data_IF_432844525508
#
_entry.id   IF_432844525508
#
_cell.length_a   1.000
_cell.length_b   1.000
_cell.length_c   1.000
_cell.angle_alpha   90.00
_cell.angle_beta   90.00
_cell.angle_gamma   90.00
#
_symmetry.space_group_name_H-M   'P 1'
#
loop_
_entity.id
_entity.type
_entity.pdbx_description
1 polymer ?
#
# COMPACT_ATOMS: atom_id res chain seq x y z
N UNK A 1 -3.02 -28.08 -5.94
CA UNK A 1 -1.76 -27.01 -6.22
C UNK A 1 -1.92 -27.45 -7.48
N UNK A 2 -1.71 -26.12 -8.54
CA UNK A 2 -1.44 -25.74 -9.68
C UNK A 2 -0.17 -26.04 -9.80
N UNK A 3 0.15 -26.53 -10.81
CA UNK A 3 1.63 -26.65 -11.36
C UNK A 3 1.95 -25.90 -12.61
N UNK A 4 2.99 -25.30 -12.79
CA UNK A 4 3.69 -24.79 -13.46
C UNK A 4 4.62 -25.96 -15.02
N UNK A 5 4.38 -26.65 -16.06
CA UNK A 5 5.25 -26.83 -16.69
C UNK A 5 5.83 -26.54 -17.77
N UNK A 6 6.98 -25.99 -17.70
CA UNK A 6 8.05 -25.25 -18.72
C UNK A 6 9.21 -25.94 -19.20
N UNK A 7 8.80 -25.90 -20.27
CA UNK A 7 9.60 -26.23 -21.60
C UNK A 7 10.69 -25.35 -22.35
N UNK A 8 12.09 -25.09 -21.67
CA UNK A 8 12.91 -24.52 -22.01
C UNK A 8 13.81 -24.10 -23.50
N UNK A 9 14.49 -23.44 -23.73
CA UNK A 9 15.12 -23.43 -25.46
C UNK A 9 14.58 -22.74 -26.34
N UNK A 10 13.63 -21.38 -26.16
CA UNK A 10 13.06 -20.76 -27.05
C UNK A 10 13.18 -19.00 -26.60
N UNK A 11 14.28 -18.36 -26.87
CA UNK A 11 14.15 -17.32 -26.47
C UNK A 11 12.56 -16.33 -26.59
N UNK A 12 12.99 -15.94 -25.82
CA UNK A 12 11.59 -14.87 -25.57
C UNK A 12 11.27 -13.37 -26.51
N UNK A 13 10.25 -13.30 -27.65
CA UNK A 13 9.95 -12.56 -28.97
C UNK A 13 8.51 -12.24 -28.60
N UNK A 14 8.54 -10.95 -28.48
CA UNK A 14 6.98 -9.70 -28.51
C UNK A 14 6.92 -8.74 -27.89
N UNK A 15 5.23 -9.03 -27.03
CA UNK A 15 5.17 -7.87 -26.45
C UNK A 15 4.23 -8.24 -24.91
N UNK A 16 4.27 -7.14 -24.00
CA UNK A 16 3.06 -7.68 -22.74
C UNK A 16 3.22 -6.62 -22.51
N UNK A 17 1.69 -6.03 -22.46
CA UNK A 17 1.46 -4.75 -21.06
C UNK A 17 1.53 -5.27 -19.49
N UNK A 18 1.71 -4.31 -18.67
CA UNK A 18 2.13 -4.34 -17.67
C UNK A 18 1.14 -4.29 -16.45
N UNK A 19 0.81 -4.47 -15.80
CA UNK A 19 -0.64 -4.86 -14.61
C UNK A 19 -0.49 -3.00 -13.84
N UNK A 20 -1.44 -2.64 -13.16
CA UNK A 20 -1.09 -1.47 -11.84
C UNK A 20 -0.31 -2.73 -10.34
N UNK A 21 0.38 -1.72 -10.40
CA UNK A 21 1.51 -2.02 -9.01
C UNK A 21 0.40 -2.70 -7.81
N UNK A 22 0.49 -4.15 -7.46
CA UNK A 22 0.13 -4.75 -6.43
C UNK A 22 0.63 -3.80 -4.87
N UNK A 23 1.59 -3.28 -4.71
CA UNK A 23 2.40 -2.64 -4.03
C UNK A 23 1.83 -1.40 -3.67
N UNK A 24 1.21 -0.47 -4.51
CA UNK A 24 0.93 0.55 -4.27
C UNK A 24 -0.95 0.60 -4.47
N UNK A 25 -1.61 -0.10 -5.22
CA UNK A 25 -3.04 -0.62 -4.87
C UNK A 25 -3.73 -0.89 -3.40
N UNK A 26 -2.78 -1.74 -2.90
CA UNK A 26 -3.29 -2.21 -1.41
C UNK A 26 -3.44 -1.31 -0.43
N UNK A 27 -2.02 -0.10 -0.34
CA UNK A 27 -2.22 0.75 0.60
C UNK A 27 -3.27 1.76 0.24
N UNK A 28 -3.22 2.12 -0.66
CA UNK A 28 -4.45 2.81 -1.50
C UNK A 28 -5.95 2.78 -1.16
N UNK A 29 -6.48 0.96 -1.38
CA UNK A 29 -7.18 0.68 -1.05
C UNK A 29 -7.31 0.79 0.89
N UNK A 30 -6.57 0.28 1.31
CA UNK A 30 -6.73 0.71 2.93
C UNK A 30 -7.39 2.08 3.06
N UNK A 31 -6.15 3.11 2.62
CA UNK A 31 -6.21 4.41 2.75
C UNK A 31 -7.78 5.01 2.26
N UNK A 32 -8.65 4.41 1.58
CA UNK A 32 -10.07 4.55 0.87
C UNK A 32 -10.98 4.96 1.93
N UNK A 33 -10.67 4.00 3.78
CA UNK A 33 -11.21 3.89 4.91
C UNK A 33 -10.94 5.45 5.32
N UNK A 34 -10.27 6.54 4.86
CA UNK A 34 -10.06 7.66 5.15
C UNK A 34 -11.16 8.87 4.46
N UNK A 35 -11.91 8.37 3.42
CA UNK A 35 -13.05 8.90 2.54
C UNK A 35 -14.13 9.09 2.87
N UNK A 36 -14.96 10.24 2.74
CA UNK A 36 -15.93 10.37 3.58
C UNK A 36 -17.04 10.04 2.17
N UNK A 37 -16.44 9.49 1.10
CA UNK A 37 -17.43 9.27 -0.33
C UNK A 37 -16.61 8.42 -1.10
N UNK A 38 -17.23 7.72 -2.22
CA UNK A 38 -17.15 6.54 -2.41
C UNK A 38 -15.21 6.74 -3.39
N UNK A 39 -14.53 5.82 -3.82
CA UNK A 39 -13.13 6.30 -3.94
C UNK A 39 -13.58 4.70 -5.22
N UNK A 40 -12.89 5.13 -6.41
CA UNK A 40 -12.56 4.32 -7.57
C UNK A 40 -11.36 4.27 -7.90
N UNK A 41 -11.07 3.05 -7.73
CA UNK A 41 -9.21 2.73 -8.52
C UNK A 41 -9.80 1.81 -10.18
N UNK A 42 -8.64 2.50 -10.59
CA UNK A 42 -8.41 1.97 -11.68
C UNK A 42 -7.36 1.68 -12.08
N UNK A 43 -7.14 0.64 -12.94
CA UNK A 43 -5.77 -0.10 -13.55
C UNK A 43 -5.50 -1.61 -12.34
N UNK A 44 -6.55 -1.84 -11.70
CA UNK A 44 -6.06 -2.55 -10.60
C UNK A 44 -6.07 -4.29 -10.93
N UNK A 45 -4.72 -4.69 -10.39
CA UNK A 45 -4.13 -5.80 -10.93
C UNK A 45 -4.98 -6.93 -10.59
N UNK A 46 -5.09 -8.33 -11.50
CA UNK A 46 -5.79 -9.06 -11.08
C UNK A 46 -5.21 -10.47 -10.32
N UNK A 47 -5.00 -10.00 -8.72
CA UNK A 47 -4.25 -11.41 -7.60
C UNK A 47 -4.93 -11.53 -6.35
N UNK A 48 -4.31 -12.58 -6.00
CA UNK A 48 -4.83 -12.94 -4.70
C UNK A 48 -4.96 -12.00 -3.79
N UNK A 49 -4.05 -11.12 -3.34
CA UNK A 49 -3.70 -10.20 -2.41
C UNK A 49 -4.88 -9.48 -2.32
N UNK A 50 -5.44 -8.77 -3.67
CA UNK A 50 -6.10 -7.74 -4.00
C UNK A 50 -7.76 -8.27 -3.54
N UNK A 51 -7.97 -9.68 -3.77
CA UNK A 51 -9.00 -10.10 -3.62
C UNK A 51 -9.27 -10.01 -1.90
N UNK A 52 -8.26 -10.43 -1.13
CA UNK A 52 -7.99 -10.22 -0.18
C UNK A 52 -7.99 -9.43 0.90
N UNK A 53 -7.91 -7.73 0.18
CA UNK A 53 -7.63 -6.68 0.66
C UNK A 53 -9.34 -6.31 0.42
N UNK A 54 -10.17 -7.12 -0.78
CA UNK A 54 -11.22 -6.54 -1.24
C UNK A 54 -12.38 -7.21 0.03
N UNK A 55 -11.80 -8.68 0.34
CA UNK A 55 -12.80 -8.98 1.38
C UNK A 55 -12.94 -9.03 2.65
N UNK A 56 -11.08 -8.24 2.93
CA UNK A 56 -11.36 -7.49 4.16
C UNK A 56 -12.26 -6.38 4.00
N UNK A 57 -11.88 -5.57 3.42
CA UNK A 57 -12.81 -4.02 3.56
C UNK A 57 -14.53 -4.20 3.61
N UNK A 58 -15.03 -5.85 2.68
CA UNK A 58 -15.89 -5.63 2.28
C UNK A 58 -16.29 -6.65 4.09
N UNK A 59 -15.84 -7.21 4.60
CA UNK A 59 -16.20 -8.26 6.08
C UNK A 59 -16.11 -6.81 7.11
N UNK A 60 -15.29 -5.49 7.03
CA UNK A 60 -15.61 -4.48 7.73
C UNK A 60 -17.37 -3.50 7.50
N UNK A 61 -17.42 -3.82 6.16
CA UNK A 61 -19.11 -3.63 6.17
C UNK A 61 -19.12 -2.28 4.49
N UNK A 62 -17.55 -2.20 4.00
CA UNK A 62 -17.81 -1.02 2.77
C UNK A 62 -18.24 -1.98 1.59
N UNK A 63 -18.81 -1.05 0.90
CA UNK A 63 -19.71 -1.46 -0.36
C UNK A 63 -18.56 -1.57 -1.67
N UNK A 64 -18.83 -2.49 -2.45
CA UNK A 64 -17.48 -2.88 -3.34
C UNK A 64 -18.40 -2.91 -4.90
N UNK A 65 -17.97 -2.34 -5.64
CA UNK A 65 -18.45 -2.61 -7.18
C UNK A 65 -17.26 -2.68 -8.27
N UNK A 66 -17.60 -3.83 -8.65
CA UNK A 66 -16.21 -4.09 -9.74
C UNK A 66 -16.54 -3.82 -10.90
N UNK A 67 -16.25 -3.09 -11.70
CA UNK A 67 -16.62 -2.44 -13.22
C UNK A 67 -15.93 -2.90 -14.14
N UNK A 68 -15.93 -2.33 -15.34
CA UNK A 68 -15.05 -2.96 -16.56
C UNK A 68 -13.69 -2.60 -15.99
N UNK A 69 -13.25 -3.13 -17.18
CA UNK A 69 -11.51 -2.65 -17.56
C UNK A 69 -10.41 -2.78 -16.31
N UNK A 70 -10.64 -3.42 -15.36
CA UNK A 70 -10.51 -3.68 -13.29
C UNK A 70 -10.41 -2.00 -12.83
N UNK A 71 -11.57 -1.64 -13.31
CA UNK A 71 -12.21 -0.43 -12.41
C UNK A 71 -12.54 -0.99 -10.59
N UNK A 72 -12.18 -0.95 -9.59
CA UNK A 72 -13.19 -1.01 -8.62
C UNK A 72 -13.03 0.13 -8.00
N UNK A 73 -14.73 0.27 -8.06
CA UNK A 73 -14.97 1.97 -6.37
C UNK A 73 -15.73 0.73 -5.28
N UNK A 74 -14.86 1.29 -4.44
CA UNK A 74 -14.73 1.25 -2.71
C UNK A 74 -15.65 2.83 -2.17
N UNK A 75 -16.29 2.09 -1.42
CA UNK A 75 -17.79 2.91 -0.36
C UNK A 75 -17.63 2.71 0.79
N UNK A 76 -16.93 3.19 1.38
CA UNK A 76 -16.04 3.15 2.86
C UNK A 76 -17.22 3.92 3.62
N UNK A 77 -18.15 4.94 3.48
CA UNK A 77 -19.10 5.40 4.36
C UNK A 77 -19.91 4.28 4.87
N UNK A 78 -20.29 2.97 5.02
CA UNK A 78 -21.30 1.85 5.69
C UNK A 78 -20.27 1.42 6.56
N UNK A 79 -18.97 1.47 6.28
CA UNK A 79 -18.16 0.75 7.78
C UNK A 79 -18.63 0.73 8.76
N UNK A 80 -18.84 -0.38 9.45
CA UNK A 80 -19.64 -0.32 11.00
C UNK A 80 -18.65 -1.06 11.75
N UNK A 81 -18.04 -2.22 11.02
CA UNK A 81 -17.15 -3.25 11.71
C UNK A 81 -15.70 -2.84 12.01
N UNK A 82 -14.76 -2.28 13.36
CA UNK A 82 -13.37 -2.43 12.95
C UNK A 82 -12.72 -3.09 13.42
N UNK A 83 -12.84 -4.30 12.60
CA UNK A 83 -12.06 -5.25 12.88
C UNK A 83 -11.41 -6.11 12.18
N UNK A 84 -10.24 -6.02 11.33
CA UNK A 84 -9.49 -7.21 10.81
C UNK A 84 -9.11 -8.40 11.21
N UNK A 85 -9.59 -9.24 10.88
CA UNK A 85 -9.39 -10.45 11.34
C UNK A 85 -8.49 -11.49 10.69
N UNK A 86 -7.93 -12.21 12.25
CA UNK A 86 -6.85 -13.31 12.13
C UNK A 86 -7.00 -14.13 10.62
N UNK A 87 -8.03 -14.55 9.82
CA UNK A 87 -8.17 -15.04 9.34
C UNK A 87 -7.51 -14.97 7.97
N UNK A 88 -7.61 -13.35 7.33
CA UNK A 88 -7.63 -12.45 6.53
C UNK A 88 -6.21 -12.16 6.69
N UNK A 89 -5.69 -11.45 7.98
CA UNK A 89 -4.35 -10.93 8.26
C UNK A 89 -3.28 -12.15 7.98
N UNK A 90 -3.67 -13.32 8.17
CA UNK A 90 -2.44 -14.28 8.09
C UNK A 90 -2.68 -14.53 7.05
N UNK A 91 -3.10 -14.64 5.66
CA UNK A 91 -2.95 -14.70 4.35
C UNK A 91 -2.40 -13.34 3.94
N UNK A 92 -2.63 -11.96 4.33
CA UNK A 92 -1.75 -10.91 3.46
C UNK A 92 -1.62 -10.10 4.31
N UNK A 93 -0.24 -10.03 5.24
CA UNK A 93 0.34 -9.75 5.72
C UNK A 93 0.43 -7.59 5.41
N UNK A 94 0.43 -7.51 4.17
CA UNK A 94 -0.67 -6.29 4.16
C UNK A 94 -1.17 -5.57 4.61
N UNK A 95 -2.34 -6.60 5.31
CA UNK A 95 -3.51 -6.08 6.12
C UNK A 95 -3.70 -5.58 7.02
N UNK A 96 -2.21 -4.95 7.80
CA UNK A 96 -2.28 -4.35 8.76
C UNK A 96 -2.29 -2.41 8.30
N UNK A 97 -2.01 -2.54 7.06
CA UNK A 97 -2.65 -1.08 6.32
C UNK A 97 -4.14 0.04 6.98
N UNK A 98 -4.86 -1.20 6.90
CA UNK A 98 -6.11 -0.57 7.20
C UNK A 98 -5.61 0.39 9.00
N UNK A 99 -4.72 0.15 9.96
CA UNK A 99 -4.49 -0.05 11.04
C UNK A 99 -4.66 1.83 11.01
N UNK A 100 -4.25 2.17 10.79
CA UNK A 100 -3.52 3.98 10.11
C UNK A 100 -4.73 4.50 10.10
N UNK A 101 -5.47 4.13 8.71
CA UNK A 101 -6.78 4.90 8.13
C UNK A 101 -7.72 4.98 9.30
N UNK A 102 -8.27 3.37 9.55
CA UNK A 102 -9.13 3.10 10.99
C UNK A 102 -8.67 4.38 12.20
N UNK A 103 -8.32 4.27 12.56
CA UNK A 103 -7.58 4.93 13.76
C UNK A 103 -7.78 6.55 13.47
N UNK A 104 -7.36 6.89 12.43
CA UNK A 104 -7.08 8.58 12.03
C UNK A 104 -8.87 8.59 12.31
N UNK A 105 -9.43 8.15 11.18
CA UNK A 105 -11.10 8.17 11.14
C UNK A 105 -12.10 7.75 11.79
N UNK A 106 -11.61 6.28 12.61
CA UNK A 106 -13.32 5.93 13.47
C UNK A 106 -12.41 6.06 14.94
N UNK A 107 -11.31 6.47 14.89
CA UNK A 107 -10.58 6.34 16.17
C UNK A 107 -10.74 5.15 17.30
N UNK A 108 -10.96 4.02 16.72
CA UNK A 108 -10.50 2.82 17.16
C UNK A 108 -10.11 1.74 16.29
N UNK A 109 -9.24 0.96 16.01
CA UNK A 109 -8.70 -0.09 15.19
C UNK A 109 -8.43 -1.71 16.16
N UNK A 110 -9.04 -2.74 15.98
CA UNK A 110 -9.16 -3.35 16.41
C UNK A 110 -8.31 -4.44 14.87
N UNK A 111 -6.94 -5.01 14.93
CA UNK A 111 -6.17 -5.29 14.01
C UNK A 111 -5.43 -6.58 14.15
N UNK A 112 -5.65 -8.09 13.77
CA UNK A 112 -4.97 -9.14 14.02
C UNK A 112 -3.32 -8.55 13.75
N UNK A 113 -2.33 -9.52 14.90
CA UNK A 113 -0.82 -9.19 14.39
C UNK A 113 -0.67 -10.76 13.34
N UNK A 114 0.18 -9.87 12.03
CA UNK A 114 0.85 -10.37 11.14
C UNK A 114 1.73 -11.05 11.69
N UNK A 115 1.39 -12.68 11.47
CA UNK A 115 2.26 -13.90 12.01
C UNK A 115 3.63 -14.11 10.88
N UNK A 116 4.73 -15.17 11.78
CA UNK A 116 5.83 -14.65 10.86
C UNK A 116 5.99 -14.72 9.54
N UNK A 117 7.08 -14.41 9.09
CA UNK A 117 6.86 -14.78 7.35
C UNK A 117 8.16 -15.59 6.76
N UNK A 118 8.14 -16.05 5.94
CA UNK A 118 9.42 -17.02 5.39
C UNK A 118 10.64 -16.55 5.40
N UNK A 119 10.20 -15.29 4.72
CA UNK A 119 11.22 -14.57 4.40
C UNK A 119 12.35 -13.91 5.40
N UNK A 120 11.78 -13.70 6.45
CA UNK A 120 12.88 -13.23 7.59
C UNK A 120 11.85 -12.49 8.35
N UNK A 121 12.10 -11.75 9.53
CA UNK A 121 11.73 -11.25 10.26
C UNK A 121 11.00 -9.72 10.14
N UNK A 122 9.89 -9.80 10.03
CA UNK A 122 9.31 -8.41 9.64
C UNK A 122 8.81 -8.13 10.92
N UNK A 123 9.28 -6.97 11.84
CA UNK A 123 8.61 -6.25 13.54
C UNK A 123 7.44 -5.61 12.55
N UNK A 124 6.52 -5.54 13.59
CA UNK A 124 5.46 -4.05 13.19
C UNK A 124 5.79 -2.77 14.30
N UNK A 125 6.73 -2.96 14.76
CA UNK A 125 7.14 -1.79 16.44
C UNK A 125 6.49 -0.34 15.87
N UNK A 126 7.82 -0.25 14.40
CA UNK A 126 7.97 1.35 14.12
C UNK A 126 6.05 1.38 13.62
N UNK A 127 5.22 0.47 13.03
CA UNK A 127 3.94 0.81 13.35
C UNK A 127 3.20 1.39 14.47
N UNK A 128 3.31 0.41 15.19
CA UNK A 128 2.89 0.72 16.70
C UNK A 128 3.05 2.13 17.38
N UNK A 129 4.50 2.12 17.35
CA UNK A 129 5.55 3.42 18.16
C UNK A 129 5.30 4.59 17.75
N UNK A 130 4.88 4.94 16.06
CA UNK A 130 4.47 5.65 15.28
C UNK A 130 3.35 6.29 15.84
N UNK A 131 2.46 5.17 15.66
CA UNK A 131 0.88 5.79 16.30
C UNK A 131 0.71 5.96 17.64
N UNK A 132 1.18 5.93 18.61
CA UNK A 132 1.58 5.97 19.90
C UNK A 132 1.93 7.72 20.11
N UNK A 133 3.17 7.83 19.48
CA UNK A 133 3.94 9.24 19.57
C UNK A 133 3.01 10.06 18.77
N UNK A 134 1.97 9.83 17.51
CA UNK A 134 0.69 10.56 17.10
C UNK A 134 -0.40 11.01 18.56
N UNK A 135 0.07 10.35 19.67
CA UNK A 135 -0.98 10.43 20.91
C UNK A 135 -2.19 8.73 20.82
N UNK A 136 -1.53 7.50 20.55
CA UNK A 136 -2.72 6.69 20.56
C UNK A 136 -2.18 6.06 21.62
N UNK A 137 -3.28 5.35 22.02
CA UNK A 137 -3.15 3.94 23.11
C UNK A 137 -3.06 2.75 22.51
N UNK A 138 -2.22 2.03 22.16
CA UNK A 138 -1.99 0.64 21.63
C UNK A 138 -1.58 -0.07 22.71
N UNK A 139 -2.46 -1.43 22.64
CA UNK A 139 -2.13 -2.65 23.39
C UNK A 139 -2.23 -3.74 22.28
N UNK A 140 -1.49 -5.02 22.79
CA UNK A 140 -1.37 -5.94 22.21
C UNK A 140 -1.62 -7.21 23.45
N UNK A 141 -3.04 -7.56 22.83
CA UNK A 141 -3.94 -8.48 23.49
C UNK A 141 -4.45 -9.95 22.94
N UNK A 142 -3.74 -11.02 22.89
CA UNK A 142 -4.09 -12.47 22.68
C UNK A 142 -4.40 -12.56 20.70
N UNK A 143 -3.20 -11.54 20.14
CA UNK A 143 -2.44 -11.68 18.84
C UNK A 143 -3.40 -10.59 18.39
N UNK A 144 -3.85 -9.59 18.70
CA UNK A 144 -4.25 -8.39 18.37
C UNK A 144 -3.61 -7.42 18.79
N UNK A 145 -3.81 -6.52 17.76
CA UNK A 145 -3.77 -4.64 17.75
C UNK A 145 -4.82 -4.18 18.39
N UNK A 146 -4.49 -3.14 19.10
CA UNK A 146 -6.24 -2.75 20.12
C UNK A 146 -5.87 -1.22 19.92
N UNK A 147 -5.92 -0.13 19.60
CA UNK A 147 -5.84 1.19 18.84
C UNK A 147 -6.88 1.86 19.25
N UNK A 148 -6.48 2.90 19.88
CA UNK A 148 -7.54 4.26 20.77
C UNK A 148 -7.14 5.72 20.52
N UNK A 149 -7.81 6.24 19.77
CA UNK A 149 -7.58 7.67 20.01
C UNK A 149 -8.46 8.82 19.60
N UNK A 150 -8.74 9.54 20.76
CA UNK A 150 -9.73 10.24 20.61
C UNK A 150 -9.64 11.64 19.69
N UNK A 151 -8.02 11.81 19.56
CA UNK A 151 -7.60 12.46 18.37
C UNK A 151 -6.45 12.29 18.69
N UNK A 152 -5.93 12.11 17.16
CA UNK A 152 -4.44 11.82 16.73
C UNK A 152 -3.66 13.35 16.62
N UNK A 153 -2.54 13.83 17.31
CA UNK A 153 -1.97 14.88 17.19
C UNK A 153 -0.60 14.79 16.30
N UNK A 154 -0.09 15.34 15.66
CA UNK A 154 0.98 15.49 14.69
C UNK A 154 2.18 15.45 15.57
N UNK A 155 3.08 15.32 14.88
CA UNK A 155 4.43 15.26 15.83
C UNK A 155 5.74 14.66 14.63
N UNK A 156 6.80 14.85 15.49
CA UNK A 156 8.09 14.25 14.60
C UNK A 156 8.66 12.98 15.05
N UNK A 157 8.07 12.08 14.11
CA UNK A 157 8.51 10.57 14.11
C UNK A 157 9.89 9.86 13.21
N UNK A 158 11.16 10.02 14.34
CA UNK A 158 12.25 9.45 13.55
C UNK A 158 12.13 8.11 13.56
N UNK A 159 12.19 7.28 12.23
CA UNK A 159 11.74 5.64 11.88
C UNK A 159 13.66 5.49 12.13
N UNK A 160 13.28 4.04 12.93
CA UNK A 160 15.13 3.82 13.54
C UNK A 160 15.07 2.61 12.31
N UNK A 161 14.05 2.49 11.25
CA UNK A 161 14.49 1.57 10.14
C UNK A 161 13.65 2.01 8.99
N UNK A 162 13.98 1.83 7.59
CA UNK A 162 13.39 2.48 6.34
C UNK A 162 12.18 0.85 6.60
N UNK A 163 10.93 1.84 6.31
CA UNK A 163 9.75 0.70 6.28
C UNK A 163 8.80 1.11 5.36
N UNK A 164 8.42 0.13 3.93
CA UNK A 164 7.57 0.55 3.27
C UNK A 164 5.96 1.11 4.09
N UNK A 165 5.29 -0.39 4.61
CA UNK A 165 4.27 -0.24 5.04
C UNK A 165 4.52 0.18 6.12
N UNK A 166 5.40 0.64 7.21
CA UNK A 166 5.11 1.67 8.07
C UNK A 166 4.95 3.05 7.99
N UNK A 167 5.94 3.39 6.58
CA UNK A 167 5.77 5.01 6.39
C UNK A 167 4.19 5.19 5.78
N UNK A 168 3.63 3.93 4.83
CA UNK A 168 2.19 4.21 4.65
C UNK A 168 1.46 4.54 5.78
N UNK A 169 1.78 3.79 6.54
CA UNK A 169 0.47 3.11 7.36
C UNK A 169 0.12 4.98 8.29
N UNK A 170 2.15 5.61 8.97
CA UNK A 170 1.59 6.59 9.81
C UNK A 170 1.29 7.76 8.86
N UNK A 171 1.65 7.55 7.37
CA UNK A 171 1.40 8.73 6.76
C UNK A 171 -0.21 9.24 6.52
N UNK A 172 -0.88 7.52 6.39
CA UNK A 172 -2.43 7.98 6.41
C UNK A 172 -2.73 8.06 7.80
N UNK A 173 -2.69 7.61 8.32
CA UNK A 173 -2.92 8.37 10.44
C UNK A 173 -2.66 9.97 10.47
N UNK A 174 -1.92 10.47 10.36
CA UNK A 174 -1.29 11.72 9.96
C UNK A 174 -2.10 12.69 9.38
N UNK A 175 -2.77 12.44 8.28
CA UNK A 175 -3.67 13.25 7.32
C UNK A 175 -4.79 13.63 7.71
N UNK A 176 -5.48 13.01 9.18
CA UNK A 176 -6.33 13.65 9.56
C UNK A 176 -5.80 13.82 11.31
N UNK A 177 -4.94 14.22 11.13
CA UNK A 177 -4.15 14.60 12.44
C UNK A 177 -3.97 15.74 13.16
N UNK A 178 -4.65 16.57 14.41
CA UNK A 178 -4.23 18.11 14.77
C UNK A 178 -2.69 18.48 14.07
N UNK A 179 -2.68 18.88 13.44
CA UNK A 179 -1.14 19.69 13.27
C UNK A 179 -0.17 19.20 12.76
N UNK A 180 1.08 18.94 12.27
CA UNK A 180 2.02 18.91 11.20
C UNK A 180 2.74 17.72 11.78
N UNK A 181 2.76 16.62 10.85
CA UNK A 181 3.34 15.58 11.11
C UNK A 181 4.64 15.11 10.25
N UNK A 182 6.14 15.09 10.95
CA UNK A 182 6.88 14.89 10.28
C UNK A 182 7.51 13.50 10.43
N UNK A 183 7.55 12.41 9.54
CA UNK A 183 8.29 11.60 9.56
C UNK A 183 9.75 11.34 8.70
N UNK A 184 10.50 11.36 9.46
CA UNK A 184 11.84 11.39 9.40
C UNK A 184 12.19 9.79 8.31
N UNK A 185 13.51 9.85 8.44
CA UNK A 185 14.44 8.36 7.62
C UNK A 185 13.07 7.26 6.95
N UNK A 186 12.03 7.74 6.35
CA UNK A 186 10.78 7.31 5.65
C UNK A 186 10.93 6.30 4.40
N UNK A 187 10.17 5.69 3.95
CA UNK A 187 10.64 5.06 2.40
C UNK A 187 10.69 5.79 1.41
N UNK A 188 11.17 5.51 0.50
CA UNK A 188 11.28 6.41 -0.85
C UNK A 188 10.93 5.75 -2.02
N UNK A 189 10.14 4.21 -1.44
CA UNK A 189 9.77 3.63 -3.04
C UNK A 189 8.66 4.41 -3.73
N UNK A 190 8.55 4.34 -4.95
CA UNK A 190 7.81 4.74 -6.22
C UNK A 190 5.90 4.41 -5.44
N UNK A 191 6.11 3.27 -4.52
CA UNK A 191 4.58 2.72 -4.22
C UNK A 191 4.22 4.04 -3.17
N UNK A 192 5.05 4.58 -2.22
CA UNK A 192 4.69 5.38 -1.24
C UNK A 192 4.44 6.64 -1.90
N UNK A 193 5.28 7.35 -2.96
CA UNK A 193 5.00 8.51 -3.46
C UNK A 193 3.70 8.30 -4.07
N UNK A 194 2.94 7.07 -5.01
CA UNK A 194 2.02 7.34 -5.38
C UNK A 194 0.90 7.39 -4.67
N UNK A 195 1.48 6.52 -3.29
CA UNK A 195 0.07 6.75 -2.58
C UNK A 195 -0.02 8.38 -1.73
N UNK A 196 1.02 9.31 -1.66
CA UNK A 196 0.67 10.59 -0.99
C UNK A 196 -0.13 11.41 -2.21
N UNK A 197 0.51 11.02 -3.87
CA UNK A 197 -0.74 11.55 -4.60
C UNK A 197 -1.52 11.24 -4.54
N UNK A 198 -1.95 10.40 -4.23
CA UNK A 198 -3.53 9.65 -3.72
C UNK A 198 -4.11 10.56 -3.38
N UNK A 199 -3.55 10.30 -1.61
CA UNK A 199 -4.36 11.11 -0.15
C UNK A 199 -4.03 12.44 -0.79
N UNK A 200 -3.29 12.98 -1.81
CA UNK A 200 -2.97 14.60 -2.05
C UNK A 200 -4.33 14.77 -2.39
N UNK A 201 -5.02 14.15 -3.61
CA UNK A 201 -5.97 14.24 -4.23
C UNK A 201 -7.51 14.04 -3.78
N UNK A 202 -7.26 13.42 -2.96
CA UNK A 202 -8.12 13.13 -1.99
C UNK A 202 -8.45 14.28 -1.08
N UNK A 203 -7.84 15.22 -0.68
CA UNK A 203 -7.67 16.78 -0.22
C UNK A 203 -6.81 16.44 0.82
N UNK A 204 -5.64 15.70 1.03
CA UNK A 204 -4.79 15.88 2.30
C UNK A 204 -3.86 16.94 1.40
N UNK A 205 -2.74 17.36 2.74
CA UNK A 205 -1.57 18.01 2.44
C UNK A 205 -0.55 17.41 2.64
N UNK A 206 0.36 16.68 1.69
CA UNK A 206 1.50 16.03 2.15
C UNK A 206 2.65 16.07 1.08
N UNK A 207 4.21 17.02 1.82
CA UNK A 207 4.93 16.97 0.76
C UNK A 207 6.40 15.83 1.45
N UNK A 208 7.31 15.91 0.46
CA UNK A 208 8.49 15.38 0.61
C UNK A 208 8.70 13.63 0.20
N UNK A 209 7.19 13.08 0.01
CA UNK A 209 7.20 11.78 -0.12
C UNK A 209 8.17 11.62 -1.98
N UNK A 210 8.80 10.48 -1.64
CA UNK A 210 9.92 9.98 -2.27
C UNK A 210 11.58 10.84 -1.53
N UNK A 211 11.42 11.66 -0.96
CA UNK A 211 13.20 11.75 -0.19
C UNK A 211 12.71 11.06 1.56
N UNK A 212 13.90 11.43 2.51
CA UNK A 212 13.99 10.67 3.71
C UNK A 212 12.95 11.68 5.03
N UNK A 213 12.34 12.73 4.01
CA UNK A 213 11.46 13.70 5.01
C UNK A 213 10.45 13.81 4.57
N UNK A 214 9.04 12.99 5.02
CA UNK A 214 7.58 13.45 4.93
C UNK A 214 6.52 14.59 5.57
N UNK A 215 6.40 15.44 5.20
CA UNK A 215 5.58 16.26 6.09
C UNK A 215 4.59 16.47 5.85
N UNK A 216 3.15 16.10 6.52
CA UNK A 216 1.89 15.79 6.40
C UNK A 216 1.31 16.93 7.34
N UNK A 217 0.69 18.08 6.86
CA UNK A 217 -0.69 18.90 7.60
C UNK A 217 -1.68 18.00 7.67
N UNK A 218 -2.20 17.56 8.85
CA UNK A 218 -3.30 17.11 8.74
C UNK A 218 -4.34 18.12 8.76
N UNK A 219 -5.88 17.36 8.24
CA UNK A 219 -6.83 18.16 7.40
C UNK A 219 -7.94 17.69 7.75
N UNK A 220 -9.21 18.34 8.12
CA UNK A 220 -10.52 17.87 9.01
C UNK A 220 -11.13 16.41 8.14
N UNK A 221 -11.02 16.68 6.78
CA UNK A 221 -12.11 15.30 5.94
C UNK A 221 -11.04 15.31 4.56
N UNK A 222 -11.21 14.35 4.01
CA UNK A 222 -11.07 13.52 2.88
C UNK A 222 -12.05 13.25 2.36
N UNK A 223 -11.81 13.77 0.99
CA UNK A 223 -13.14 12.88 -0.21
C UNK A 223 -12.60 12.03 -1.16
N UNK A 224 -13.42 11.25 -1.56
CA UNK A 224 -13.09 10.00 -2.74
C UNK A 224 -12.73 10.75 -3.55
N UNK A 225 -11.96 9.97 -4.66
CA UNK A 225 -11.48 10.24 -5.84
C UNK A 225 -11.57 9.09 -6.62
N UNK A 226 -11.35 9.62 -8.16
CA UNK A 226 -10.66 8.48 -9.05
C UNK A 226 -9.50 8.72 -9.18
N UNK A 227 -8.86 7.13 -9.04
CA UNK A 227 -7.39 7.10 -9.01
C UNK A 227 -6.92 6.17 -9.93
N UNK A 228 -6.13 6.27 -11.00
CA UNK A 228 -5.21 5.16 -11.84
C UNK A 228 -4.18 4.84 -11.11
N UNK A 229 -3.79 3.44 -10.78
CA UNK A 229 -2.83 3.47 -10.04
C UNK A 229 -1.54 3.06 -11.18
N UNK A 230 -0.27 2.89 -10.54
CA UNK A 230 1.12 3.57 -11.48
C UNK A 230 1.10 1.90 -11.97
N UNK A 231 1.87 1.76 -12.97
CA UNK A 231 2.36 0.26 -13.55
C UNK A 231 3.27 -0.31 -12.36
N UNK A 232 3.00 -1.39 -11.97
CA UNK A 232 3.90 -2.62 -11.69
C UNK A 232 5.33 -2.95 -11.89
N UNK A 233 6.44 -2.29 -11.12
CA UNK A 233 7.78 -1.87 -11.70
C UNK A 233 8.44 -3.92 -11.44
N UNK A 234 7.94 -4.54 -10.53
CA UNK A 234 8.37 -5.79 -9.84
C UNK A 234 7.98 -6.66 -11.28
N UNK A 235 7.07 -6.34 -11.87
CA UNK A 235 6.20 -7.23 -13.20
C UNK A 235 7.06 -6.55 -14.14
N UNK A 236 7.21 -5.35 -14.59
CA UNK A 236 8.33 -4.89 -15.55
C UNK A 236 9.46 -5.33 -15.43
N UNK A 237 10.31 -5.28 -14.18
CA UNK A 237 11.27 -5.82 -14.30
C UNK A 237 11.75 -7.55 -14.15
N UNK A 238 10.90 -8.48 -13.90
CA UNK A 238 9.95 -9.58 -14.28
C UNK A 238 10.53 -9.76 -15.68
N UNK A 239 9.38 -9.37 -16.36
CA UNK A 239 9.79 -9.55 -17.83
C UNK A 239 10.85 -9.33 -18.59
N UNK A 240 11.34 -8.14 -18.24
CA UNK A 240 12.99 -7.30 -18.67
C UNK A 240 13.71 -8.87 -18.50
N UNK A 241 14.02 -9.36 -17.02
CA UNK A 241 15.28 -10.23 -16.88
C UNK A 241 14.82 -11.62 -18.05
N UNK A 242 13.73 -12.04 -17.80
CA UNK A 242 13.14 -12.84 -18.52
C UNK A 242 13.64 -12.93 -20.02
N UNK A 243 13.42 -11.71 -20.99
CA UNK A 243 14.25 -11.46 -22.23
C UNK A 243 15.60 -11.42 -22.17
N UNK A 244 16.29 -10.65 -21.47
CA UNK A 244 17.63 -10.75 -21.45
C UNK A 244 18.25 -12.23 -20.72
N UNK A 245 18.06 -13.29 -20.36
CA UNK A 245 18.36 -14.38 -19.55
C UNK A 245 17.83 -15.17 -20.87
N UNK A 246 16.38 -15.01 -21.49
CA UNK A 246 16.80 -15.80 -22.80
C UNK A 246 17.27 -15.41 -24.43
N UNK A 247 18.04 -14.45 -24.07
CA UNK A 247 18.61 -13.61 -25.01
C UNK A 247 17.63 -13.06 -26.35
N UNK A 248 16.54 -12.78 -25.82
CA UNK A 248 15.13 -12.47 -26.45
C UNK A 248 15.12 -10.71 -26.74
N UNK A 249 14.13 -10.51 -27.23
CA UNK A 249 13.11 -9.08 -27.33
C UNK A 249 12.38 -9.02 -26.98
N UNK A 250 11.84 -8.11 -26.08
CA UNK A 250 10.44 -7.51 -25.12
C UNK A 250 10.18 -6.62 -25.38
N UNK A 251 8.92 -5.86 -25.73
CA UNK A 251 8.50 -5.05 -25.52
C UNK A 251 7.41 -4.48 -24.39
N UNK A 252 7.90 -4.09 -23.34
CA UNK A 252 7.15 -3.96 -22.43
C UNK A 252 6.21 -2.30 -22.27
N UNK A 253 4.93 -3.21 -22.14
CA UNK A 253 4.14 -1.31 -22.38
C UNK A 253 3.25 -1.26 -21.09
N UNK A 254 3.07 0.10 -21.22
CA UNK A 254 2.17 0.49 -20.54
C UNK A 254 2.74 0.73 -18.54
N UNK A 255 4.56 0.82 -19.09
CA UNK A 255 5.32 0.90 -17.40
C UNK A 255 5.93 2.56 -17.50
N UNK A 256 7.00 2.82 -16.61
CA UNK A 256 7.28 3.59 -16.55
C UNK A 256 8.80 3.17 -15.89
N UNK A 257 9.88 4.00 -17.30
CA UNK A 257 11.20 3.29 -16.76
C UNK A 257 12.10 4.01 -15.72
N UNK A 258 11.66 5.24 -14.85
CA UNK A 258 12.48 5.71 -13.91
C UNK A 258 12.26 5.32 -12.67
N UNK A 259 10.67 4.21 -12.53
CA UNK A 259 10.76 3.62 -11.04
C UNK A 259 11.42 2.88 -11.06
N UNK A 260 12.38 1.81 -12.19
CA UNK A 260 13.15 0.73 -11.98
C UNK A 260 14.49 1.30 -12.28
N UNK A 261 15.40 2.21 -11.85
CA UNK A 261 16.56 2.30 -12.70
C UNK A 261 17.55 2.04 -12.50
N UNK A 262 17.71 1.30 -11.26
CA UNK A 262 18.89 0.46 -10.32
C UNK A 262 18.61 -0.99 -11.38
N UNK A 263 17.29 -1.97 -11.58
CA UNK A 263 16.75 -2.60 -12.65
C UNK A 263 17.98 -2.49 -13.74
N UNK A 264 17.42 -1.51 -14.77
CA UNK A 264 17.53 -1.14 -16.01
C UNK A 264 19.24 -1.25 -15.92
N UNK A 265 19.70 -0.03 -14.88
CA UNK A 265 21.35 0.03 -15.10
C UNK A 265 22.25 -1.46 -14.81
N UNK A 266 21.91 -2.47 -13.84
CA UNK A 266 21.96 -3.59 -13.92
C UNK A 266 22.12 -4.45 -14.78
N UNK A 267 20.84 -4.85 -15.86
CA UNK A 267 20.75 -5.27 -17.08
C UNK A 267 21.42 -4.27 -18.31
N UNK A 268 21.62 -3.45 -18.38
CA UNK A 268 22.48 -2.68 -19.25
C UNK A 268 24.31 -2.86 -18.93
N UNK A 269 24.51 -3.00 -17.55
CA UNK A 269 26.20 -3.67 -16.88
C UNK A 269 25.69 -5.18 -17.44
N UNK A 270 24.90 -5.96 -17.51
CA UNK A 270 25.27 -7.37 -18.18
C UNK A 270 25.23 -7.70 -19.31
N UNK A 271 25.18 -6.61 -19.93
CA UNK A 271 24.66 -6.56 -21.62
C UNK A 271 23.82 -6.62 -22.35
N UNK A 272 22.24 -6.45 -21.78
CA UNK A 272 20.81 -6.24 -22.32
C UNK A 272 21.29 -5.29 -23.49
#
# INVERSE_FOLDING_TARGET
MNKLLIRGGKPLSGEVRISGAKNAVLPMMSASLLANSPVTFENVPHLQDVTTNLELLAGMGARLTVGDRMSVEIDTTTVTNLIAPYELVRTMRASILVLGPMLARFKRAQVSLPGGCAIGTRPVDIHLKGLEALGASVRVENGYIHAEAEVLTGTRVVMDQITVTGTENLMMAATLAEGETILENAAREPEVVDLANFLNKMGAQISGAGTDVIRIQGVKSLTGVRYRVLPDRIETGTYLVAAAMTRGSVLVRDTQPDVLDAVLAKLTEAGA
#
